data_IF_546635484822
#
_entry.id   IF_546635484822
#
_cell.length_a   1.000
_cell.length_b   1.000
_cell.length_c   1.000
_cell.angle_alpha   90.00
_cell.angle_beta   90.00
_cell.angle_gamma   90.00
#
_symmetry.space_group_name_H-M   'P 1'
#
loop_
_entity.id
_entity.type
_entity.pdbx_description
1 polymer ?
#
# COMPACT_ATOMS: atom_id res chain seq x y z
N UNK A 1 11.69 -11.68 30.64
CA UNK A 1 11.70 -10.40 29.01
C UNK A 1 10.33 -10.85 29.10
N UNK A 2 9.48 -10.11 28.72
CA UNK A 2 8.16 -9.94 28.10
C UNK A 2 8.72 -9.26 26.81
N UNK A 3 7.85 -9.77 25.64
CA UNK A 3 7.85 -9.48 24.42
C UNK A 3 7.30 -8.74 24.12
N UNK A 4 8.09 -7.49 23.43
CA UNK A 4 7.61 -6.44 23.12
C UNK A 4 6.51 -6.57 21.63
N UNK A 5 5.03 -6.44 22.19
CA UNK A 5 4.33 -6.55 21.16
C UNK A 5 4.06 -4.94 20.77
N UNK A 6 5.12 -5.21 19.60
CA UNK A 6 4.50 -3.50 19.01
C UNK A 6 2.91 -3.87 18.23
N UNK A 7 2.10 -2.59 18.49
CA UNK A 7 0.81 -3.08 18.21
C UNK A 7 1.15 -2.46 16.67
N UNK A 8 1.11 -3.53 15.33
CA UNK A 8 1.07 -3.03 14.34
C UNK A 8 -0.11 -2.64 14.27
N UNK A 9 -0.81 -1.32 13.94
CA UNK A 9 -1.91 -0.69 13.60
C UNK A 9 -2.01 -1.45 12.15
N UNK A 10 -3.60 -1.95 11.84
CA UNK A 10 -3.74 -2.42 10.46
C UNK A 10 -3.66 -1.61 9.84
N UNK A 11 -3.68 -1.64 8.65
CA UNK A 11 -3.37 -0.40 7.60
C UNK A 11 -5.27 -0.08 7.26
N UNK A 12 -5.47 1.35 6.97
CA UNK A 12 -6.51 1.73 6.77
C UNK A 12 -7.45 1.19 5.78
N UNK A 13 -8.33 0.95 5.83
CA UNK A 13 -9.27 0.67 4.61
C UNK A 13 -9.42 1.20 3.58
N UNK A 14 -9.33 2.91 3.44
CA UNK A 14 -8.95 3.49 2.24
C UNK A 14 -7.70 3.16 1.50
N UNK A 15 -6.28 3.36 2.83
CA UNK A 15 -5.33 3.02 1.86
C UNK A 15 -5.50 1.53 1.14
N UNK A 16 -6.27 0.08 2.09
CA UNK A 16 -5.85 -0.91 1.16
C UNK A 16 -6.97 -0.75 0.30
N UNK A 17 -7.80 -0.13 -0.22
CA UNK A 17 -8.99 -0.14 -1.49
C UNK A 17 -8.17 1.08 -2.29
N UNK A 18 -7.44 1.66 -2.08
CA UNK A 18 -6.50 2.46 -3.02
C UNK A 18 -5.66 1.39 -3.62
N UNK A 19 -4.96 0.99 -3.03
CA UNK A 19 -4.06 -0.45 -3.45
C UNK A 19 -4.70 -1.41 -4.06
N UNK A 20 -5.88 -1.96 -3.75
CA UNK A 20 -6.82 -2.76 -4.45
C UNK A 20 -7.33 -2.07 -6.00
N UNK A 21 -7.31 -0.92 -6.21
CA UNK A 21 -8.28 -0.09 -6.60
C UNK A 21 -7.54 0.38 -7.79
N UNK A 22 -5.72 0.25 -7.58
CA UNK A 22 -5.15 0.57 -8.26
C UNK A 22 -3.91 -0.22 -8.98
N UNK A 23 -4.29 -0.93 -8.29
CA UNK A 23 -3.44 -2.45 -8.37
C UNK A 23 -2.73 -2.33 -10.00
N UNK A 24 -3.63 -2.56 -11.01
CA UNK A 24 -3.80 -3.34 -12.51
C UNK A 24 -2.53 -2.12 -13.25
N UNK A 25 -2.88 -0.64 -12.31
CA UNK A 25 -2.04 0.51 -12.87
C UNK A 25 -0.83 0.52 -12.53
N UNK A 26 -0.52 0.24 -10.89
CA UNK A 26 1.23 0.03 -10.29
C UNK A 26 1.71 -1.07 -11.28
N UNK A 27 0.74 -2.13 -11.29
CA UNK A 27 1.71 -3.44 -11.95
C UNK A 27 2.10 -3.60 -13.45
N UNK A 28 1.36 -1.94 -14.17
CA UNK A 28 2.32 -1.91 -15.15
C UNK A 28 2.87 -0.50 -15.63
N UNK A 29 2.86 -0.13 -14.24
CA UNK A 29 4.02 1.45 -14.23
C UNK A 29 5.42 1.24 -13.77
N UNK A 30 5.19 0.35 -12.88
CA UNK A 30 6.40 0.28 -11.65
C UNK A 30 7.46 -0.66 -11.89
N UNK A 31 8.46 -0.64 -11.84
CA UNK A 31 9.24 -1.70 -11.61
C UNK A 31 9.82 -2.01 -10.33
N UNK A 32 9.45 -2.96 -9.55
CA UNK A 32 9.26 -3.45 -7.69
C UNK A 32 10.85 -3.63 -7.78
N UNK A 33 12.10 -3.57 -7.98
CA UNK A 33 13.09 -4.10 -7.93
C UNK A 33 13.34 -2.95 -6.80
N UNK A 34 13.92 -1.92 -7.32
CA UNK A 34 14.17 -0.14 -6.93
C UNK A 34 13.38 -0.17 -5.49
N UNK A 35 11.76 0.03 -5.49
CA UNK A 35 10.95 0.14 -4.52
C UNK A 35 10.97 -0.51 -3.64
N UNK A 36 11.18 -2.31 -3.88
CA UNK A 36 11.03 -3.15 -2.80
C UNK A 36 12.58 -2.75 -2.19
N UNK A 37 14.16 -2.43 -2.26
CA UNK A 37 14.76 -2.27 -1.80
C UNK A 37 14.62 -1.40 -0.57
N UNK A 38 14.41 -0.01 -1.53
CA UNK A 38 13.90 1.15 -0.44
C UNK A 38 13.21 0.97 0.78
N UNK A 39 12.40 -0.01 0.36
CA UNK A 39 11.30 -0.22 1.30
C UNK A 39 11.90 -0.86 2.70
N UNK A 40 12.81 -2.01 2.20
CA UNK A 40 13.57 -2.95 2.69
C UNK A 40 14.55 -2.28 4.19
N UNK A 41 15.35 -1.50 2.82
CA UNK A 41 16.33 -0.72 3.63
C UNK A 41 15.59 0.53 4.42
N UNK A 42 14.31 0.81 4.41
CA UNK A 42 13.48 1.57 5.38
C UNK A 42 12.75 1.20 6.73
N UNK A 43 13.19 -0.54 6.74
CA UNK A 43 12.73 -1.67 7.96
C UNK A 43 10.96 -1.47 7.42
N UNK A 44 10.21 -1.48 6.56
CA UNK A 44 9.26 -1.37 6.17
C UNK A 44 8.63 -2.85 5.73
N UNK A 45 9.44 -3.63 4.93
CA UNK A 45 9.66 -4.86 4.53
C UNK A 45 11.20 -5.47 5.29
N UNK A 46 10.74 -6.60 6.05
CA UNK A 46 11.09 -7.72 6.79
C UNK A 46 12.05 -8.42 5.52
N UNK A 47 13.34 -8.90 6.76
CA UNK A 47 14.18 -9.41 5.59
C UNK A 47 13.33 -10.87 5.26
N UNK A 48 12.36 -11.54 5.60
CA UNK A 48 11.84 -12.65 5.03
C UNK A 48 10.83 -12.11 3.98
N UNK A 49 10.33 -11.35 3.90
CA UNK A 49 9.40 -10.36 2.65
C UNK A 49 10.42 -9.82 1.40
N UNK A 50 11.39 -9.30 2.04
CA UNK A 50 12.79 -9.07 0.99
C UNK A 50 13.08 -10.62 0.07
N UNK A 51 13.16 -11.18 0.87
CA UNK A 51 13.78 -12.97 0.36
C UNK A 51 12.79 -13.03 -0.25
N UNK A 52 11.37 -13.19 0.23
CA UNK A 52 10.17 -13.99 -0.70
C UNK A 52 10.03 -13.07 -2.16
N UNK A 53 9.69 -11.72 -2.12
CA UNK A 53 9.86 -10.99 -3.39
C UNK A 53 11.16 -11.11 -4.52
N UNK A 54 12.08 -11.45 -3.98
CA UNK A 54 13.16 -11.41 -4.98
C UNK A 54 13.23 -12.86 -5.24
N UNK A 55 13.02 -13.94 -4.63
CA UNK A 55 12.65 -15.37 -5.18
C UNK A 55 11.52 -15.32 -6.04
N UNK A 56 10.87 -14.29 -6.21
CA UNK A 56 9.62 -14.01 -7.79
C UNK A 56 10.01 -13.31 -8.52
N UNK A 57 11.08 -12.64 -8.33
CA UNK A 57 11.52 -11.73 -9.85
C UNK A 57 11.18 -12.84 -10.93
N UNK A 58 12.26 -14.00 -11.06
CA UNK A 58 11.67 -14.80 -11.99
C UNK A 58 10.08 -14.87 -12.57
N UNK A 59 9.34 -14.88 -12.13
CA UNK A 59 7.73 -14.82 -12.55
C UNK A 59 7.58 -13.24 -12.90
N UNK A 60 8.47 -12.34 -13.39
CA UNK A 60 8.25 -10.92 -14.34
C UNK A 60 7.89 -9.89 -12.90
N UNK A 61 7.93 -8.57 -13.67
CA UNK A 61 7.73 -7.54 -12.67
C UNK A 61 6.32 -7.54 -12.08
N UNK A 62 5.39 -7.79 -13.01
CA UNK A 62 3.39 -7.49 -12.59
C UNK A 62 3.60 -8.37 -11.28
N UNK A 63 3.62 -9.76 -11.50
CA UNK A 63 3.65 -11.11 -10.06
C UNK A 63 4.57 -10.43 -9.21
N UNK A 64 6.28 -9.89 -9.03
CA UNK A 64 6.45 -9.04 -8.19
C UNK A 64 5.51 -8.14 -7.36
N UNK A 65 5.17 -7.19 -8.17
CA UNK A 65 4.01 -6.03 -7.86
C UNK A 65 3.08 -6.90 -6.87
N UNK A 66 2.14 -7.66 -7.63
CA UNK A 66 1.02 -8.21 -7.09
C UNK A 66 1.55 -8.66 -5.42
N UNK A 67 2.59 -8.98 -5.47
CA UNK A 67 2.96 -9.78 -4.15
C UNK A 67 3.25 -8.73 -3.13
N UNK A 68 4.06 -7.59 -3.82
CA UNK A 68 4.54 -6.54 -2.74
C UNK A 68 3.14 -6.10 -1.99
N UNK A 69 2.48 -5.31 -3.21
CA UNK A 69 1.14 -4.99 -2.70
C UNK A 69 0.50 -5.54 -1.73
N UNK A 70 0.44 -7.03 -2.06
CA UNK A 70 -0.68 -7.79 -0.71
C UNK A 70 0.85 -7.90 0.22
N UNK A 71 2.10 -7.87 0.64
CA UNK A 71 2.61 -7.91 1.60
C UNK A 71 2.87 -6.45 2.28
N UNK A 72 2.60 -5.43 1.63
CA UNK A 72 2.30 -4.24 1.98
C UNK A 72 0.74 -4.13 3.20
N UNK A 73 -0.19 -4.44 2.84
CA UNK A 73 -1.43 -4.36 3.00
C UNK A 73 -0.96 -5.53 4.65
N UNK A 74 -0.25 -6.48 5.06
CA UNK A 74 -0.02 -7.36 6.08
C UNK A 74 1.06 -6.29 7.21
N UNK A 75 1.80 -5.26 6.14
CA UNK A 75 2.56 -4.96 7.27
C UNK A 75 2.23 -3.83 8.36
N UNK A 76 0.92 -3.09 7.93
CA UNK A 76 0.44 -2.13 9.02
C UNK A 76 -0.01 -0.59 7.96
N UNK A 77 -0.27 0.16 8.74
CA UNK A 77 -0.48 1.63 8.55
C UNK A 77 0.50 1.97 7.91
N UNK A 78 1.68 2.55 8.22
CA UNK A 78 2.90 2.48 7.62
C UNK A 78 3.56 2.31 6.72
N UNK A 79 3.05 1.51 6.20
CA UNK A 79 3.65 0.63 4.83
C UNK A 79 3.25 1.29 3.58
N UNK A 80 1.70 1.88 3.37
CA UNK A 80 0.95 2.48 2.46
C UNK A 80 2.34 3.99 2.42
N UNK A 81 1.97 5.12 3.47
CA UNK A 81 2.65 6.30 2.95
C UNK A 81 4.38 6.11 2.77
N UNK A 82 5.02 5.01 3.40
CA UNK A 82 6.30 4.44 2.91
C UNK A 82 6.33 3.95 1.29
N UNK A 83 5.32 2.80 0.68
CA UNK A 83 5.18 2.70 -0.58
C UNK A 83 4.95 3.82 -1.58
N UNK A 84 4.56 4.92 -1.37
CA UNK A 84 4.48 6.37 -1.90
C UNK A 84 5.63 6.94 -1.64
N UNK A 85 5.97 7.16 -1.09
CA UNK A 85 7.09 7.47 -0.41
C UNK A 85 8.40 6.85 -1.58
N UNK A 86 8.87 6.02 -1.81
CA UNK A 86 9.28 5.09 -2.17
C UNK A 86 8.99 5.06 -3.59
N UNK A 87 7.77 5.12 -4.28
CA UNK A 87 7.55 5.21 -5.62
C UNK A 87 8.04 6.75 -6.25
N UNK A 88 7.76 7.71 -5.08
CA UNK A 88 8.69 9.80 -5.61
C UNK A 88 9.83 9.30 -5.49
N UNK A 89 10.56 8.59 -5.03
CA UNK A 89 12.18 8.47 -4.58
C UNK A 89 12.80 7.60 -5.51
N UNK A 90 11.68 7.38 -6.78
CA UNK A 90 11.90 6.52 -7.96
C UNK A 90 11.20 6.97 -9.26
N UNK A 91 11.22 8.05 -9.32
CA UNK A 91 10.66 8.78 -10.63
C UNK A 91 8.93 8.56 -10.72
N UNK A 92 8.65 7.44 -10.38
CA UNK A 92 7.22 7.21 -9.78
C UNK A 92 5.90 8.13 -9.93
N UNK A 93 6.15 9.55 -10.43
CA UNK A 93 5.36 10.37 -9.38
C UNK A 93 3.91 10.49 -9.79
N UNK A 94 3.70 9.92 -10.87
CA UNK A 94 2.56 9.75 -12.19
C UNK A 94 1.81 9.00 -11.45
N UNK A 95 2.49 7.85 -10.80
CA UNK A 95 1.94 6.68 -10.32
C UNK A 95 1.65 6.74 -8.47
N UNK A 96 2.58 7.76 -7.84
CA UNK A 96 2.30 8.32 -6.87
C UNK A 96 1.41 8.88 -6.39
N UNK A 97 1.14 10.41 -7.71
CA UNK A 97 0.05 11.67 -7.49
C UNK A 97 -1.34 10.69 -7.73
N UNK A 98 -1.39 9.45 -8.72
CA UNK A 98 -2.75 8.88 -8.94
C UNK A 98 -3.15 8.01 -8.13
N UNK A 99 -2.04 7.19 -7.26
CA UNK A 99 -2.69 7.19 -5.36
C UNK A 99 -3.09 7.53 -4.43
N UNK A 100 -2.29 9.39 -4.28
CA UNK A 100 -2.84 10.02 -3.36
C UNK A 100 -3.84 10.54 -4.06
N UNK A 101 -4.25 10.92 -5.07
CA UNK A 101 -6.06 11.22 -5.63
C UNK A 101 -7.03 10.14 -5.26
N UNK A 102 -6.96 8.99 -5.69
CA UNK A 102 -7.80 7.51 -5.45
C UNK A 102 -7.92 7.37 -3.79
N UNK A 103 -6.75 7.72 -3.20
CA UNK A 103 -6.89 7.51 -1.78
C UNK A 103 -7.83 8.82 -1.47
N UNK A 104 -7.64 10.52 -1.54
CA UNK A 104 -8.61 11.30 -0.97
C UNK A 104 -10.21 11.18 -1.84
N UNK A 105 -10.49 10.32 -2.99
CA UNK A 105 -11.68 10.17 -3.41
C UNK A 105 -12.49 8.88 -2.72
N UNK A 106 -11.50 7.58 -2.34
CA UNK A 106 -12.06 7.06 -1.10
C UNK A 106 -12.31 7.76 -0.12
N UNK A 107 -11.80 8.60 0.74
CA UNK A 107 -12.04 8.87 1.75
C UNK A 107 -13.26 9.90 1.80
N UNK A 108 -13.14 10.67 0.41
CA UNK A 108 -14.32 11.71 0.46
C UNK A 108 -15.57 10.71 0.34
N UNK A 109 -15.81 9.90 -0.40
CA UNK A 109 -16.99 9.10 -0.76
C UNK A 109 -17.29 8.19 0.83
N UNK A 110 -16.26 7.43 2.08
CA UNK A 110 -16.31 7.00 2.77
C UNK A 110 -16.92 8.27 4.21
N UNK A 111 -16.72 9.33 3.60
CA UNK A 111 -17.15 10.25 4.42
C UNK A 111 -18.49 10.22 3.94
N UNK A 112 -19.35 10.65 3.27
CA UNK A 112 -20.61 11.09 2.63
C UNK A 112 -21.46 9.73 2.90
N UNK A 113 -20.43 9.01 2.72
CA UNK A 113 -21.40 7.23 3.35
C UNK A 113 -22.05 7.40 4.63
N UNK A 114 -21.02 8.24 5.86
CA UNK A 114 -21.32 8.15 6.95
C UNK A 114 -22.16 9.11 7.25
N UNK A 115 -21.80 10.47 6.46
CA UNK A 115 -23.25 11.39 6.96
C UNK A 115 -24.39 11.06 6.73
N UNK A 116 -24.41 10.57 5.75
CA UNK A 116 -25.86 9.96 4.56
C UNK A 116 -26.84 8.61 5.67
N UNK A 117 -25.93 7.80 6.13
CA UNK A 117 -26.55 7.18 6.74
C UNK A 117 -26.85 7.68 8.55
N UNK A 118 -26.76 8.83 8.97
CA UNK A 118 -27.15 9.22 10.41
C UNK A 118 -28.47 10.26 10.02
N UNK A 119 -28.88 10.57 8.65
CA UNK A 119 -29.82 11.08 8.57
C UNK A 119 -31.25 10.60 8.21
N UNK A 120 -31.03 9.37 8.31
CA UNK A 120 -32.58 8.01 7.71
C UNK A 120 -33.15 7.42 8.76
N UNK A 121 -32.26 7.47 10.02
CA UNK A 121 -32.50 6.83 11.53
C UNK A 121 -33.76 7.58 12.02
N UNK A 122 -34.24 8.93 11.69
CA UNK A 122 -34.91 9.89 12.80
C UNK A 122 -35.85 10.59 11.89
N UNK A 123 -37.08 9.64 11.67
CA UNK A 123 -38.77 10.23 10.95
C UNK A 123 -39.62 8.78 11.21
#
# INVERSE_FOLDING_TARGET
>A
MEPVRWRVFPMEAAHKETLEQELPYIEDNVQPYGVIKTLYDDDVLTHMDFTQLSRTEGQGDRAVTRLLVKTLQRRGNKAYPAFVGALKTHDYQDVSDRLEETERAIRQGMMDDAVGRSTTAGS
#
